data_IF_473457407458
#
_entry.id   IF_473457407458
#
_cell.length_a   1.000
_cell.length_b   1.000
_cell.length_c   1.000
_cell.angle_alpha   90.00
_cell.angle_beta   90.00
_cell.angle_gamma   90.00
#
_symmetry.space_group_name_H-M   'P 1'
#
loop_
_entity.id
_entity.type
_entity.pdbx_description
1 polymer ?
#
# COMPACT_ATOMS: atom_id res chain seq x y z
N UNK A 1 -8.47 4.54 -24.07
CA UNK A 1 -7.61 3.32 -24.61
C UNK A 1 -7.71 2.18 -25.41
N UNK A 2 -7.01 2.00 -26.26
CA UNK A 2 -6.76 0.76 -27.45
C UNK A 2 -7.10 -0.92 -26.62
N UNK A 3 -6.64 -0.79 -25.31
CA UNK A 3 -6.60 -2.24 -24.77
C UNK A 3 -7.07 -2.13 -23.23
N UNK A 4 -7.10 -3.01 -22.65
CA UNK A 4 -8.45 -3.42 -21.02
C UNK A 4 -7.27 -2.19 -20.43
N UNK A 5 -8.40 -1.59 -19.53
CA UNK A 5 -7.50 -0.52 -18.23
C UNK A 5 -7.94 -1.65 -17.21
N UNK A 6 -6.38 -1.25 -16.40
CA UNK A 6 -5.96 -2.19 -15.61
C UNK A 6 -6.04 -0.93 -14.16
N UNK A 7 -6.17 0.27 -14.32
CA UNK A 7 -6.03 0.66 -12.62
C UNK A 7 -6.29 1.52 -13.11
N UNK A 8 -7.04 2.53 -11.84
CA UNK A 8 -7.85 3.74 -12.17
C UNK A 8 -7.22 4.87 -10.38
N UNK A 9 -6.45 5.72 -10.49
CA UNK A 9 -6.49 6.58 -9.21
C UNK A 9 -7.20 8.25 -9.44
N UNK A 10 -7.83 8.46 -8.47
CA UNK A 10 -8.33 9.73 -8.16
C UNK A 10 -7.47 10.91 -7.92
N UNK A 11 -7.45 12.04 -8.40
CA UNK A 11 -6.34 12.59 -7.89
C UNK A 11 -7.15 13.51 -6.45
N UNK A 12 -6.24 14.27 -5.64
CA UNK A 12 -6.76 15.07 -4.32
C UNK A 12 -7.72 16.19 -4.99
N UNK A 13 -8.78 16.42 -4.52
CA UNK A 13 -9.76 17.29 -4.84
C UNK A 13 -9.27 18.45 -4.88
N UNK A 14 -8.02 19.34 -4.02
CA UNK A 14 -7.55 20.42 -3.97
C UNK A 14 -6.77 20.42 -5.48
N UNK A 15 -6.80 19.44 -6.50
CA UNK A 15 -6.20 19.95 -8.06
C UNK A 15 -7.63 20.01 -9.02
N UNK A 16 -9.01 20.05 -8.36
CA UNK A 16 -10.09 19.49 -8.97
C UNK A 16 -10.22 18.28 -8.99
N UNK A 17 -11.07 17.25 -10.07
CA UNK A 17 -11.70 16.48 -10.06
C UNK A 17 -10.94 15.53 -11.69
N UNK A 18 -9.61 15.36 -11.05
CA UNK A 18 -8.71 14.65 -11.72
C UNK A 18 -9.23 13.48 -11.64
N UNK A 19 -8.89 11.89 -12.66
CA UNK A 19 -9.26 10.96 -13.03
C UNK A 19 -7.50 10.32 -13.44
N UNK A 20 -6.62 9.78 -13.06
CA UNK A 20 -5.21 8.93 -13.67
C UNK A 20 -5.99 7.84 -14.46
N UNK A 21 -5.86 7.14 -15.51
CA UNK A 21 -6.04 5.94 -16.39
C UNK A 21 -5.03 5.24 -16.65
N UNK A 22 -4.89 4.16 -16.38
CA UNK A 22 -2.99 3.16 -17.43
C UNK A 22 -4.50 1.50 -17.83
N UNK A 23 -3.56 1.63 -18.70
CA UNK A 23 -4.12 0.02 -19.82
C UNK A 23 -2.57 -0.68 -20.41
N UNK A 24 -3.16 -1.80 -21.36
CA UNK A 24 -2.65 -2.91 -21.42
C UNK A 24 -2.27 -2.13 -22.93
N UNK A 25 -2.53 -0.44 -23.14
CA UNK A 25 -1.86 0.26 -24.12
C UNK A 25 -0.95 0.45 -24.10
N UNK A 26 -0.07 0.76 -23.13
CA UNK A 26 1.19 1.12 -23.15
C UNK A 26 0.94 3.06 -22.78
N UNK A 27 -0.29 3.20 -22.57
CA UNK A 27 -0.80 4.90 -22.06
C UNK A 27 -1.04 5.26 -20.67
N UNK A 28 -0.84 5.75 -19.95
CA UNK A 28 -1.48 6.74 -19.11
C UNK A 28 -2.53 8.01 -19.51
N UNK A 29 -3.35 8.06 -19.03
CA UNK A 29 -4.53 8.76 -18.94
C UNK A 29 -4.71 9.81 -18.67
N UNK A 30 -4.39 11.37 -17.87
CA UNK A 30 -5.14 11.73 -17.18
C UNK A 30 -6.51 12.18 -17.92
N UNK A 31 -7.50 12.64 -16.99
CA UNK A 31 -8.99 13.20 -17.67
C UNK A 31 -9.21 14.49 -16.52
N UNK A 32 -9.54 15.30 -17.17
CA UNK A 32 -10.18 16.57 -16.35
C UNK A 32 -11.51 16.48 -16.40
N UNK A 33 -12.34 16.66 -15.02
CA UNK A 33 -13.96 17.27 -15.66
C UNK A 33 -13.89 18.82 -15.42
N UNK A 34 -14.62 19.14 -16.82
CA UNK A 34 -15.25 20.66 -16.45
C UNK A 34 -16.76 20.59 -16.63
N UNK A 35 -17.54 21.39 -15.76
CA UNK A 35 -18.77 21.60 -15.57
C UNK A 35 -19.61 19.95 -16.13
N UNK A 36 -19.36 19.05 -15.26
CA UNK A 36 -20.11 17.53 -16.05
C UNK A 36 -19.80 17.34 -17.10
N UNK A 37 -18.59 17.53 -18.10
CA UNK A 37 -17.60 16.94 -18.72
C UNK A 37 -16.46 16.33 -18.99
N UNK A 38 -15.84 15.48 -19.13
CA UNK A 38 -14.57 15.07 -19.38
C UNK A 38 -14.30 14.78 -20.39
N UNK A 39 -12.76 15.45 -20.32
CA UNK A 39 -12.04 15.49 -21.31
C UNK A 39 -10.66 14.86 -20.89
N UNK A 40 -10.01 14.80 -22.51
CA UNK A 40 -8.42 13.94 -21.49
C UNK A 40 -7.27 15.44 -21.69
N UNK A 41 -6.87 15.58 -20.49
CA UNK A 41 -6.00 16.95 -20.21
C UNK A 41 -4.44 16.56 -20.44
N UNK A 42 -4.33 14.69 -20.46
CA UNK A 42 -2.74 14.54 -20.61
C UNK A 42 -2.59 12.94 -21.03
N UNK A 43 -1.54 13.06 -21.65
CA UNK A 43 -1.28 11.39 -22.23
C UNK A 43 -0.15 11.29 -22.07
N UNK A 44 0.29 10.09 -21.44
CA UNK A 44 1.91 9.98 -20.90
C UNK A 44 2.37 8.02 -22.08
N UNK A 45 3.12 8.09 -23.01
CA UNK A 45 2.79 7.02 -23.86
C UNK A 45 4.22 6.29 -24.05
N UNK A 46 5.33 6.79 -23.15
CA UNK A 46 6.93 6.51 -23.51
C UNK A 46 6.88 4.82 -22.70
N UNK A 47 6.07 4.76 -22.14
CA UNK A 47 6.35 2.60 -21.86
C UNK A 47 6.17 2.05 -23.07
N UNK A 48 7.27 0.63 -22.95
CA UNK A 48 7.61 -0.10 -24.11
C UNK A 48 6.76 -0.72 -23.31
N UNK A 49 5.52 -1.48 -22.61
CA UNK A 49 5.45 -2.36 -22.50
C UNK A 49 3.95 -1.81 -21.15
N UNK A 50 2.68 -3.12 -21.08
CA UNK A 50 1.26 -2.60 -20.46
C UNK A 50 1.94 -1.83 -19.38
N UNK A 51 1.24 -0.85 -18.66
CA UNK A 51 1.41 -0.14 -17.72
C UNK A 51 0.15 -0.30 -16.34
N UNK A 52 0.50 -1.35 -15.71
CA UNK A 52 -0.71 -2.41 -14.72
C UNK A 52 -1.59 -0.97 -13.41
N UNK A 53 -0.39 -0.08 -13.21
CA UNK A 53 -0.95 0.02 -12.30
C UNK A 53 -0.37 1.91 -11.45
N UNK A 54 -1.47 2.88 -11.56
CA UNK A 54 -1.18 3.81 -11.35
C UNK A 54 -1.52 4.88 -9.83
N UNK A 55 -1.00 5.71 -8.86
CA UNK A 55 -1.07 6.24 -8.39
C UNK A 55 -0.56 7.48 -7.68
N UNK A 56 -1.32 8.13 -7.21
CA UNK A 56 -1.61 9.79 -6.83
C UNK A 56 -0.14 9.62 -5.85
N UNK A 57 0.37 10.60 -5.66
CA UNK A 57 0.91 11.25 -4.43
C UNK A 57 0.19 11.68 -3.75
N UNK A 58 0.26 11.68 -2.19
CA UNK A 58 0.28 12.30 -1.40
C UNK A 58 0.09 14.37 -1.91
N UNK A 59 -0.95 15.26 -1.48
CA UNK A 59 -1.14 16.36 -2.00
C UNK A 59 -0.04 17.58 -1.52
N UNK A 60 0.67 16.56 0.03
CA UNK A 60 1.74 17.83 0.08
C UNK A 60 2.77 17.90 -0.51
N UNK A 61 2.97 16.91 -1.73
CA UNK A 61 3.78 16.38 -2.52
C UNK A 61 3.69 17.35 -3.70
N UNK A 62 2.82 17.87 -4.38
CA UNK A 62 2.55 18.32 -5.15
C UNK A 62 1.42 17.23 -6.44
N UNK A 63 1.07 17.97 -7.51
CA UNK A 63 0.28 17.01 -8.38
C UNK A 63 1.26 15.90 -9.13
N UNK A 64 1.58 14.31 -8.52
CA UNK A 64 2.72 13.81 -8.97
C UNK A 64 2.06 12.37 -9.07
N UNK A 65 1.95 11.89 -10.08
CA UNK A 65 1.43 10.32 -9.90
C UNK A 65 2.55 9.42 -10.42
N UNK A 66 2.41 8.19 -10.36
CA UNK A 66 3.24 7.13 -10.28
C UNK A 66 2.79 5.79 -10.98
N UNK A 67 3.43 5.90 -12.44
CA UNK A 67 3.15 4.71 -13.38
C UNK A 67 4.04 3.40 -13.03
N UNK A 68 3.45 2.19 -13.05
CA UNK A 68 4.16 0.92 -12.93
C UNK A 68 3.97 0.32 -14.04
N UNK A 69 4.94 -0.22 -14.91
CA UNK A 69 5.40 -0.82 -16.47
C UNK A 69 5.74 -2.44 -16.16
N UNK A 70 5.01 -3.36 -16.82
CA UNK A 70 5.93 -4.71 -17.21
C UNK A 70 7.14 -4.36 -17.99
N UNK A 71 7.20 -3.10 -18.73
CA UNK A 71 8.99 -3.28 -19.10
C UNK A 71 10.08 -2.97 -17.88
N UNK A 72 9.65 -2.98 -16.99
CA UNK A 72 10.53 -3.35 -16.01
C UNK A 72 10.76 -1.70 -15.15
N UNK A 73 9.72 -0.46 -15.90
CA UNK A 73 9.96 1.11 -14.93
C UNK A 73 9.01 1.50 -14.54
N UNK A 74 9.33 2.36 -13.52
CA UNK A 74 8.57 3.52 -12.63
C UNK A 74 8.51 4.74 -13.52
N UNK A 75 7.48 5.46 -13.77
CA UNK A 75 7.64 6.76 -14.05
C UNK A 75 6.96 7.89 -13.12
N UNK A 76 7.28 8.70 -12.79
CA UNK A 76 7.02 9.96 -12.20
C UNK A 76 6.79 10.68 -12.95
N UNK A 77 4.95 11.30 -12.94
CA UNK A 77 4.89 12.46 -13.65
C UNK A 77 4.23 13.95 -12.58
N UNK A 78 5.13 14.78 -12.98
CA UNK A 78 4.70 15.51 -12.16
C UNK A 78 4.17 16.77 -12.82
N UNK A 79 3.16 17.34 -12.31
CA UNK A 79 2.75 19.01 -13.12
C UNK A 79 2.59 19.89 -12.30
N UNK A 80 3.31 21.41 -13.14
CA UNK A 80 3.96 22.44 -12.88
C UNK A 80 3.09 23.46 -12.31
N UNK A 81 1.94 22.38 -11.81
CA UNK A 81 0.21 23.79 -12.04
C UNK A 81 0.12 24.66 -12.81
N UNK A 82 1.08 25.13 -13.73
CA UNK A 82 0.65 25.91 -15.41
C UNK A 82 0.05 25.12 -16.37
N UNK A 83 0.07 23.72 -16.59
CA UNK A 83 -0.26 22.55 -17.13
C UNK A 83 1.14 22.22 -18.12
N UNK A 84 2.40 22.18 -17.68
CA UNK A 84 2.68 21.39 -18.26
C UNK A 84 3.38 20.02 -17.59
N UNK A 85 3.52 18.78 -18.06
CA UNK A 85 3.93 17.55 -17.27
C UNK A 85 5.45 17.52 -17.44
N UNK A 86 6.29 16.92 -16.57
CA UNK A 86 7.71 16.39 -16.44
C UNK A 86 7.02 14.87 -15.99
N UNK A 87 8.47 14.17 -17.00
CA UNK A 87 8.67 12.82 -16.84
C UNK A 87 9.84 12.52 -15.96
N UNK A 88 9.91 11.97 -14.60
CA UNK A 88 11.04 10.91 -14.24
C UNK A 88 11.33 9.31 -14.11
N UNK A 89 11.85 8.82 -15.06
CA UNK A 89 11.82 7.52 -14.87
C UNK A 89 12.63 6.69 -14.25
N UNK A 90 12.37 5.89 -13.36
CA UNK A 90 12.95 5.00 -12.37
C UNK A 90 13.26 3.30 -13.37
N UNK A 91 14.74 3.63 -14.51
CA UNK A 91 15.02 2.85 -15.11
C UNK A 91 15.00 1.29 -14.24
N UNK A 92 15.37 -0.04 -14.65
CA UNK A 92 15.53 -1.27 -13.93
C UNK A 92 14.97 -1.38 -12.48
N UNK A 93 13.70 -0.55 -12.61
CA UNK A 93 12.98 -0.94 -11.35
C UNK A 93 12.60 -2.26 -10.83
N UNK A 94 12.33 -3.08 -11.67
CA UNK A 94 12.18 -4.70 -11.06
C UNK A 94 12.45 -5.31 -12.67
N UNK A 95 13.06 -6.54 -12.70
CA UNK A 95 13.87 -6.63 -13.64
C UNK A 95 13.21 -7.30 -14.49
N UNK A 96 11.81 -7.89 -14.40
CA UNK A 96 10.54 -8.91 -15.74
C UNK A 96 10.03 -8.05 -15.56
N UNK A 97 9.45 -6.99 -14.68
CA UNK A 97 8.61 -5.82 -14.72
C UNK A 97 7.39 -5.37 -13.37
N UNK A 98 6.71 -4.50 -13.10
CA UNK A 98 6.25 -3.69 -12.25
C UNK A 98 4.86 -3.97 -12.52
N UNK A 99 4.08 -4.60 -11.34
CA UNK A 99 2.71 -4.78 -10.94
C UNK A 99 2.34 -4.13 -10.56
N UNK A 100 2.47 -3.49 -9.45
CA UNK A 100 2.10 -2.34 -8.88
C UNK A 100 2.82 -1.37 -7.84
N UNK A 101 2.37 -0.53 -7.33
CA UNK A 101 2.96 0.86 -6.93
C UNK A 101 1.95 1.65 -5.99
N UNK A 102 2.95 2.08 -4.42
CA UNK A 102 1.87 2.87 -3.44
C UNK A 102 2.93 3.90 -3.10
N UNK A 103 2.05 5.09 -2.71
CA UNK A 103 2.87 5.89 -1.68
C UNK A 103 3.00 5.52 -0.72
N UNK A 104 4.04 6.21 -0.13
CA UNK A 104 4.25 6.47 1.19
C UNK A 104 3.48 7.34 1.66
N UNK A 105 2.81 7.54 2.79
CA UNK A 105 1.51 8.34 3.55
C UNK A 105 3.01 9.99 3.42
N UNK A 106 3.00 11.30 3.30
CA UNK A 106 3.07 12.17 3.85
C UNK A 106 3.17 12.70 5.07
N UNK A 107 4.37 12.14 5.95
CA UNK A 107 4.43 12.23 7.09
C UNK A 107 5.75 12.95 6.97
N UNK A 108 5.15 14.22 7.77
CA UNK A 108 6.37 15.27 8.56
C UNK A 108 7.00 14.74 10.39
N UNK A 109 7.87 13.88 10.08
CA UNK A 109 8.57 13.28 10.94
C UNK A 109 8.85 14.42 11.93
N UNK A 110 9.28 15.69 11.51
CA UNK A 110 9.53 16.62 12.63
C UNK A 110 8.62 17.73 13.50
N UNK A 111 7.58 17.94 12.67
CA UNK A 111 6.26 18.38 13.11
C UNK A 111 5.17 17.97 14.20
N UNK A 112 5.82 16.29 14.09
CA UNK A 112 5.39 15.30 14.69
C UNK A 112 5.86 15.05 16.44
N UNK A 113 7.47 15.52 16.23
CA UNK A 113 8.13 15.51 17.32
C UNK A 113 8.61 16.70 18.10
N UNK A 114 8.23 17.79 17.11
CA UNK A 114 8.81 19.27 17.64
C UNK A 114 7.62 20.23 17.01
N UNK A 115 6.76 20.05 17.83
CA UNK A 115 5.45 21.36 17.13
C UNK A 115 6.36 22.63 17.17
N UNK A 116 7.23 23.21 17.86
CA UNK A 116 7.62 24.30 18.34
C UNK A 116 8.59 24.62 16.84
N UNK A 117 9.22 24.02 16.06
CA UNK A 117 9.80 24.20 14.96
C UNK A 117 9.12 24.69 14.05
N UNK A 118 8.38 25.74 13.53
CA UNK A 118 7.43 26.06 12.72
C UNK A 118 8.20 26.60 11.53
N UNK A 119 9.87 26.54 11.27
CA UNK A 119 10.69 26.58 10.03
C UNK A 119 11.13 25.42 9.98
N UNK A 120 11.09 24.21 10.10
CA UNK A 120 11.89 22.68 9.78
C UNK A 120 12.02 22.97 8.37
N UNK A 121 12.58 23.57 7.18
CA UNK A 121 12.52 23.27 5.48
C UNK A 121 12.79 22.45 5.52
N UNK A 122 12.96 20.39 6.13
CA UNK A 122 13.05 19.61 5.82
C UNK A 122 12.05 19.06 4.62
N UNK A 123 12.25 19.47 3.26
CA UNK A 123 11.41 18.22 2.33
C UNK A 123 10.61 17.23 2.74
N UNK A 124 9.31 16.94 2.93
CA UNK A 124 9.16 16.01 2.86
C UNK A 124 9.54 14.83 2.29
N UNK A 125 9.82 13.65 2.60
CA UNK A 125 11.11 12.52 1.94
C UNK A 125 9.92 11.79 1.55
N UNK A 126 9.64 12.24 0.09
CA UNK A 126 8.97 11.09 -1.30
C UNK A 126 9.47 9.45 -1.00
N UNK A 127 8.08 8.90 -0.26
CA UNK A 127 8.78 7.41 -0.60
C UNK A 127 7.86 6.55 -1.26
N UNK A 128 7.80 5.79 -2.08
CA UNK A 128 6.96 5.06 -2.90
C UNK A 128 7.44 3.35 -2.37
N UNK A 129 6.53 2.41 -2.32
CA UNK A 129 6.92 0.36 -2.68
C UNK A 129 5.92 0.59 -3.76
N UNK A 130 6.67 -0.47 -4.66
CA UNK A 130 7.03 -0.97 -5.62
C UNK A 130 6.79 -2.82 -5.68
N UNK A 131 6.11 -3.38 -6.67
CA UNK A 131 6.40 -5.20 -6.59
C UNK A 131 6.31 -5.30 -8.05
N UNK A 132 7.02 -6.46 -8.02
CA UNK A 132 6.93 -6.68 -9.25
C UNK A 132 6.79 -8.50 -9.28
N UNK A 133 6.91 -8.59 -10.78
CA UNK A 133 7.10 -10.32 -11.38
C UNK A 133 8.48 -10.58 -10.99
N UNK A 134 9.57 -10.26 -10.28
CA UNK A 134 10.98 -10.18 -9.86
C UNK A 134 11.05 -10.74 -8.55
N UNK A 135 9.47 -11.35 -7.85
CA UNK A 135 9.65 -11.78 -6.58
C UNK A 135 9.58 -10.79 -5.57
N UNK A 136 10.10 -9.50 -6.07
CA UNK A 136 10.40 -8.53 -4.71
C UNK A 136 9.74 -6.89 -4.89
N UNK A 137 9.26 -6.59 -3.47
CA UNK A 137 9.10 -5.76 -3.50
C UNK A 137 9.98 -4.31 -2.99
N UNK A 138 10.15 -3.10 -3.63
CA UNK A 138 11.23 -2.45 -2.97
C UNK A 138 10.86 -1.08 -2.95
N UNK A 139 11.37 -0.71 -1.78
CA UNK A 139 11.22 0.91 -1.68
C UNK A 139 12.35 2.13 -2.28
N UNK A 140 11.64 3.25 -2.45
CA UNK A 140 12.33 3.70 -3.33
C UNK A 140 11.83 5.45 -2.84
N UNK A 141 13.07 6.03 -2.74
CA UNK A 141 13.32 7.11 -2.45
C UNK A 141 13.29 8.65 -2.68
N UNK A 142 13.17 9.73 -2.94
CA UNK A 142 13.80 10.65 -3.84
C UNK A 142 14.69 10.97 -2.94
N UNK A 143 16.03 11.25 -3.92
CA UNK A 143 16.89 12.14 -2.68
C UNK A 143 17.23 13.36 -4.00
N UNK A 144 17.42 14.58 -3.02
CA UNK A 144 18.09 15.58 -3.75
C UNK A 144 19.87 15.35 -3.92
N UNK A 145 20.24 15.18 -4.76
CA UNK A 145 21.97 15.30 -4.67
C UNK A 145 22.72 16.82 -4.59
N UNK A 146 23.86 16.96 -4.09
CA UNK A 146 24.48 18.10 -3.52
C UNK A 146 24.38 18.92 -4.60
N UNK A 147 24.10 18.42 -6.24
CA UNK A 147 23.55 19.27 -7.43
C UNK A 147 22.69 20.01 -7.64
N UNK A 148 21.70 19.66 -7.03
CA UNK A 148 20.20 20.18 -6.60
C UNK A 148 19.27 19.58 -8.09
N UNK A 149 19.42 18.63 -8.12
CA UNK A 149 18.71 17.21 -9.36
C UNK A 149 18.46 16.53 -8.08
N UNK A 150 16.77 15.99 -8.67
CA UNK A 150 16.44 15.03 -7.81
C UNK A 150 16.35 14.00 -8.52
N UNK A 151 17.25 12.58 -7.74
CA UNK A 151 17.02 11.31 -8.00
C UNK A 151 16.14 10.57 -7.62
N UNK A 152 15.74 9.14 -8.09
CA UNK A 152 14.93 8.40 -7.11
C UNK A 152 15.90 7.22 -7.20
N UNK A 153 16.32 6.77 -5.88
CA UNK A 153 17.35 5.82 -5.01
C UNK A 153 16.68 4.76 -4.28
N UNK A 154 16.68 3.15 -4.69
CA UNK A 154 16.11 2.01 -4.36
C UNK A 154 16.88 2.07 -2.46
N UNK A 155 16.30 2.43 -1.81
CA UNK A 155 16.02 2.69 -0.10
C UNK A 155 16.35 1.36 0.49
N UNK A 156 15.88 0.30 0.16
CA UNK A 156 15.19 -1.16 0.62
C UNK A 156 14.79 -2.06 -0.20
N UNK A 157 15.06 -3.59 -0.24
CA UNK A 157 14.33 -4.76 -0.81
C UNK A 157 14.18 -5.65 0.08
N UNK A 158 12.72 -5.53 -0.02
CA UNK A 158 12.29 -6.61 0.69
C UNK A 158 11.94 -8.26 -0.06
N UNK A 159 12.21 -9.19 0.28
CA UNK A 159 11.98 -10.81 0.30
C UNK A 159 11.55 -11.41 0.98
N UNK A 160 10.80 -12.39 0.32
CA UNK A 160 9.65 -12.93 1.01
C UNK A 160 8.49 -13.82 0.04
N UNK A 161 8.43 -13.28 -0.88
CA UNK A 161 7.26 -13.90 -1.67
C UNK A 161 8.53 -14.97 -2.95
N UNK A 162 7.63 -16.06 -2.99
CA UNK A 162 8.03 -17.47 -3.33
C UNK A 162 7.39 -17.29 -5.50
N UNK A 163 6.74 -16.50 -5.40
CA UNK A 163 6.17 -15.89 -7.05
C UNK A 163 5.83 -14.61 -7.12
N UNK A 164 5.32 -14.38 -8.73
CA UNK A 164 5.15 -12.45 -8.93
C UNK A 164 4.17 -11.85 -7.76
N UNK A 165 5.23 -11.24 -7.16
CA UNK A 165 4.25 -9.90 -6.46
C UNK A 165 2.78 -9.02 -7.24
N UNK A 166 1.71 -9.05 -6.79
CA UNK A 166 0.48 -8.76 -7.61
C UNK A 166 0.29 -7.61 -7.30
N UNK A 167 0.41 -7.70 -6.10
CA UNK A 167 -0.01 -6.12 -5.23
C UNK A 167 0.37 -5.33 -4.04
N UNK A 168 0.76 -4.51 -3.60
CA UNK A 168 1.72 -3.56 -2.49
C UNK A 168 0.39 -2.21 -2.19
N UNK A 169 0.37 -2.39 -1.04
CA UNK A 169 0.16 -1.57 -0.68
C UNK A 169 0.22 -0.65 0.90
N UNK A 170 1.11 0.92 0.62
CA UNK A 170 1.15 1.08 1.49
C UNK A 170 0.11 1.59 2.61
N UNK A 171 0.58 1.37 4.05
CA UNK A 171 -0.88 1.35 4.95
C UNK A 171 -0.73 3.51 5.38
N UNK A 172 -1.84 3.64 5.55
CA UNK A 172 -1.88 5.17 5.70
C UNK A 172 -1.66 6.04 7.11
N UNK A 173 -0.51 4.81 8.02
CA UNK A 173 -0.46 5.00 9.03
C UNK A 173 0.10 6.26 9.50
N UNK A 174 -0.53 7.50 10.33
CA UNK A 174 0.65 8.76 10.40
C UNK A 174 1.58 7.81 11.86
N UNK A 175 1.82 7.11 12.43
CA UNK A 175 2.21 6.89 12.99
C UNK A 175 3.59 6.77 12.28
N UNK A 176 4.87 7.61 12.68
CA UNK A 176 6.25 7.33 12.00
C UNK A 176 7.23 6.39 12.20
N UNK A 177 6.77 5.78 13.50
CA UNK A 177 7.42 4.74 14.30
C UNK A 177 7.33 3.32 14.01
N UNK A 178 5.89 3.80 13.28
CA UNK A 178 5.45 2.07 13.20
C UNK A 178 4.99 2.24 11.64
N UNK A 179 5.34 2.26 10.38
CA UNK A 179 4.83 1.89 8.86
C UNK A 179 4.48 0.61 8.66
N UNK A 180 3.37 0.47 7.60
CA UNK A 180 3.35 -1.22 7.34
C UNK A 180 2.71 -0.85 5.75
N UNK A 181 3.30 -1.74 5.30
CA UNK A 181 3.66 -2.18 4.04
C UNK A 181 2.50 -3.82 4.01
N UNK A 182 1.29 -4.10 2.67
CA UNK A 182 0.86 -5.18 2.68
C UNK A 182 1.50 -5.65 1.33
N UNK A 183 1.82 -6.85 1.13
CA UNK A 183 1.98 -7.19 -0.22
C UNK A 183 1.34 -8.25 -0.79
N UNK A 184 0.58 -8.98 -1.81
CA UNK A 184 0.20 -10.44 -2.50
C UNK A 184 0.46 -10.45 -3.00
N UNK A 185 0.92 -11.94 -3.80
CA UNK A 185 1.39 -12.86 -4.67
C UNK A 185 0.48 -13.95 -5.13
N UNK A 186 1.44 -14.34 -6.53
CA UNK A 186 0.89 -15.36 -7.36
C UNK A 186 1.08 -16.81 -6.33
N UNK A 187 1.85 -16.81 -5.37
CA UNK A 187 2.09 -17.63 -4.49
C UNK A 187 1.22 -18.17 -3.33
N UNK A 188 0.14 -17.65 -3.21
CA UNK A 188 -1.23 -17.27 -2.17
C UNK A 188 -0.62 -16.48 -0.95
N UNK A 189 0.37 -15.59 -0.61
CA UNK A 189 0.84 -15.19 0.32
C UNK A 189 0.23 -14.02 0.38
N UNK A 190 0.13 -13.36 1.64
CA UNK A 190 -0.35 -12.11 2.17
C UNK A 190 0.78 -12.01 3.00
N UNK A 191 1.76 -10.85 3.13
CA UNK A 191 2.64 -10.38 3.96
C UNK A 191 2.74 -8.96 4.44
N UNK A 192 2.29 -8.60 5.65
CA UNK A 192 2.83 -7.31 5.86
C UNK A 192 4.17 -7.26 6.90
N UNK A 193 4.56 -6.33 6.28
CA UNK A 193 6.15 -5.65 6.59
C UNK A 193 6.02 -4.36 7.32
N UNK A 194 6.34 -4.60 8.80
CA UNK A 194 6.42 -3.94 10.09
C UNK A 194 7.58 -2.90 9.64
N UNK A 195 7.76 -1.68 9.79
CA UNK A 195 9.17 -0.78 10.36
C UNK A 195 9.76 -0.88 11.35
N UNK A 196 10.24 -1.30 11.71
CA UNK A 196 11.24 -1.83 13.21
C UNK A 196 12.63 -0.48 12.78
N UNK A 197 12.26 0.62 14.04
CA UNK A 197 13.30 1.26 14.02
C UNK A 197 14.70 0.99 15.09
N UNK A 198 16.11 0.90 14.88
CA UNK A 198 16.56 0.30 15.53
C UNK A 198 17.07 0.73 15.96
N UNK A 199 16.67 1.21 17.16
CA UNK A 199 17.11 1.48 18.51
C UNK A 199 16.78 0.17 19.84
N UNK A 200 16.66 -1.02 19.41
CA UNK A 200 17.14 -1.56 20.05
C UNK A 200 16.83 -3.27 19.61
N UNK A 201 17.88 -3.54 19.23
CA UNK A 201 17.96 -5.02 18.00
C UNK A 201 17.19 -6.39 19.41
N UNK A 202 16.51 -6.14 20.93
CA UNK A 202 16.59 -7.01 21.77
C UNK A 202 14.94 -6.63 21.93
N UNK A 203 14.32 -5.68 21.20
CA UNK A 203 13.04 -5.43 21.18
C UNK A 203 12.06 -6.78 20.56
N UNK A 204 11.48 -7.67 21.78
CA UNK A 204 11.45 -9.24 21.30
C UNK A 204 9.23 -8.81 21.27
N UNK A 205 9.86 -8.47 19.44
CA UNK A 205 8.38 -8.65 18.96
C UNK A 205 7.53 -9.88 19.24
N UNK A 206 6.21 -9.85 20.01
CA UNK A 206 5.43 -10.46 20.13
C UNK A 206 5.15 -11.25 19.43
N UNK A 207 4.76 -12.52 18.39
CA UNK A 207 4.69 -12.98 17.44
C UNK A 207 5.61 -13.24 16.21
N UNK A 208 6.83 -12.99 16.29
CA UNK A 208 7.91 -13.56 15.41
C UNK A 208 8.20 -15.03 15.47
N UNK A 209 7.98 -15.55 14.43
CA UNK A 209 8.54 -17.31 14.47
C UNK A 209 9.84 -16.70 13.32
N UNK A 210 10.54 -16.07 13.35
CA UNK A 210 11.60 -15.64 12.53
C UNK A 210 12.57 -15.42 13.30
N UNK A 211 14.09 -16.11 13.01
CA UNK A 211 15.33 -16.06 13.38
C UNK A 211 15.61 -14.29 13.43
N UNK A 212 16.58 -14.02 14.17
CA UNK A 212 16.70 -12.37 13.80
C UNK A 212 17.94 -12.65 12.90
N UNK A 213 18.25 -13.57 12.53
CA UNK A 213 19.37 -13.20 10.95
C UNK A 213 18.21 -13.23 10.02
N UNK A 214 17.22 -12.72 9.88
CA UNK A 214 16.68 -12.94 8.13
C UNK A 214 16.05 -11.81 8.38
N UNK A 215 16.57 -10.37 8.92
CA UNK A 215 16.48 -9.35 8.98
C UNK A 215 17.48 -8.53 7.51
N UNK A 216 16.40 -8.08 7.07
CA UNK A 216 17.32 -7.08 5.80
C UNK A 216 18.07 -6.04 6.41
N UNK A 217 18.99 -6.09 6.93
CA UNK A 217 19.44 -4.90 7.92
C UNK A 217 20.45 -4.40 6.53
N UNK A 218 20.15 -2.69 7.09
CA UNK A 218 21.36 -1.37 6.21
C UNK A 218 21.59 -0.86 7.77
N UNK A 219 23.17 -0.70 7.99
CA UNK A 219 23.09 -0.01 9.23
C UNK A 219 23.48 1.25 9.01
N UNK A 220 22.28 1.88 10.00
CA UNK A 220 21.71 3.03 10.34
C UNK A 220 20.42 3.49 9.22
N UNK A 221 19.60 2.26 8.96
CA UNK A 221 18.46 2.60 7.93
C UNK A 221 17.34 1.64 8.52
N UNK A 222 16.09 2.14 8.44
CA UNK A 222 14.69 1.34 9.02
C UNK A 222 14.51 -0.25 8.60
N UNK A 223 14.87 -1.29 9.50
CA UNK A 223 14.33 -2.73 8.90
C UNK A 223 12.90 -2.67 8.81
N UNK A 224 13.09 -3.69 8.23
CA UNK A 224 11.55 -4.38 7.74
C UNK A 224 11.26 -5.82 8.64
N UNK A 225 10.27 -6.15 9.53
CA UNK A 225 9.98 -7.40 9.40
C UNK A 225 8.59 -7.58 8.84
N UNK A 226 8.69 -8.48 8.02
CA UNK A 226 7.44 -9.69 7.23
C UNK A 226 7.03 -10.31 8.37
N UNK A 227 5.53 -10.17 8.09
CA UNK A 227 5.15 -10.82 9.01
C UNK A 227 3.55 -11.68 8.07
N UNK A 228 3.54 -13.13 7.89
CA UNK A 228 2.87 -13.80 7.20
C UNK A 228 1.45 -13.96 7.44
N UNK A 229 0.33 -13.38 7.31
CA UNK A 229 -0.69 -13.05 7.38
C UNK A 229 -1.25 -14.73 7.34
N UNK A 230 -1.37 -15.02 6.04
CA UNK A 230 -2.14 -16.12 5.60
C UNK A 230 -1.91 -16.31 4.53
N UNK A 231 -1.70 -17.77 4.00
CA UNK A 231 -1.14 -18.37 2.94
C UNK A 231 -2.60 -18.98 1.88
N UNK A 232 -3.10 -18.87 1.39
CA UNK A 232 -4.31 -18.80 0.15
C UNK A 232 -3.47 -20.35 -0.55
N UNK A 233 -4.98 -20.88 -0.94
CA UNK A 233 -4.28 -22.30 -1.87
C UNK A 233 -4.40 -21.48 -3.14
N UNK A 234 -4.57 -20.35 -3.47
CA UNK A 234 -5.36 -19.89 -5.10
C UNK A 234 -4.55 -18.10 -4.88
N UNK A 235 -4.31 -17.90 -5.53
CA UNK A 235 -3.53 -16.42 -6.27
C UNK A 235 -4.31 -15.21 -5.30
N UNK A 236 -3.65 -14.77 -4.87
CA UNK A 236 -4.19 -13.21 -4.01
C UNK A 236 -4.04 -12.08 -5.09
N UNK A 237 -4.99 -11.41 -5.63
CA UNK A 237 -4.49 -10.38 -6.51
C UNK A 237 -4.62 -8.86 -6.13
N UNK A 238 -5.41 -8.80 -4.91
CA UNK A 238 -4.78 -7.20 -4.50
C UNK A 238 -5.33 -7.16 -3.04
N UNK A 239 -4.41 -6.08 -2.26
CA UNK A 239 -4.23 -5.68 -0.96
C UNK A 239 -4.25 -4.26 -1.01
N UNK A 240 -5.74 -3.73 -0.15
CA UNK A 240 -6.14 -2.36 0.20
C UNK A 240 -6.46 -2.20 1.87
N UNK A 241 -5.38 -1.08 2.08
CA UNK A 241 -5.41 -0.69 3.88
C UNK A 241 -6.92 0.16 3.85
N UNK A 242 -7.47 0.17 4.92
CA UNK A 242 -8.91 1.19 5.14
C UNK A 242 -7.60 2.29 5.48
N UNK A 243 -8.23 3.29 5.48
CA UNK A 243 -8.21 4.73 5.38
C UNK A 243 -7.31 5.32 6.89
N UNK A 244 -7.80 4.13 8.24
CA UNK A 244 -7.21 4.61 9.51
C UNK A 244 -6.13 3.40 9.55
N UNK A 245 -5.46 2.60 8.78
CA UNK A 245 -3.90 2.13 8.39
C UNK A 245 -4.27 0.40 9.57
N UNK A 246 -5.67 0.22 10.24
CA UNK A 246 -5.77 -0.54 10.74
C UNK A 246 -6.45 -2.06 10.16
N UNK A 247 -6.95 -1.92 9.25
CA UNK A 247 -7.83 -2.97 8.43
C UNK A 247 -7.37 -2.87 7.08
N UNK A 248 -7.24 -4.54 6.87
CA UNK A 248 -6.60 -5.13 5.49
C UNK A 248 -7.55 -5.63 4.75
N UNK A 249 -8.07 -5.23 3.48
CA UNK A 249 -9.18 -6.20 2.78
C UNK A 249 -7.85 -7.01 1.98
N UNK A 250 -8.23 -8.14 1.74
CA UNK A 250 -7.37 -9.50 0.56
C UNK A 250 -8.49 -10.07 -0.06
N UNK A 251 -8.11 -9.91 -1.31
CA UNK A 251 -9.06 -10.14 -2.66
C UNK A 251 -8.06 -11.74 -3.39
N UNK A 252 -8.90 -12.66 -2.90
CA UNK A 252 -7.78 -13.76 -3.40
C UNK A 252 -8.82 -14.65 -4.55
N UNK A 253 -8.34 -15.65 -5.63
CA UNK A 253 -8.61 -16.40 -6.82
C UNK A 253 -9.91 -16.91 -6.53
N UNK A 254 -10.10 -17.40 -5.23
CA UNK A 254 -11.54 -17.76 -4.69
C UNK A 254 -12.83 -17.36 -4.68
N UNK A 255 -12.80 -16.06 -5.17
CA UNK A 255 -13.82 -14.90 -5.54
C UNK A 255 -14.33 -14.09 -4.02
N UNK A 256 -13.78 -14.37 -3.15
CA UNK A 256 -13.68 -14.09 -1.87
C UNK A 256 -12.85 -12.85 -1.33
N UNK A 257 -13.54 -12.01 -0.30
CA UNK A 257 -12.56 -10.88 -0.02
C UNK A 257 -12.24 -11.20 1.73
N UNK A 258 -11.59 -11.12 2.64
CA UNK A 258 -11.21 -11.29 3.09
C UNK A 258 -10.68 -10.22 4.11
N UNK A 259 -11.77 -9.69 5.46
CA UNK A 259 -10.78 -8.48 6.24
C UNK A 259 -9.82 -8.90 7.22
N UNK A 260 -9.31 -8.08 7.14
CA UNK A 260 -7.87 -8.33 8.36
C UNK A 260 -7.35 -6.97 9.15
N UNK A 261 -7.45 -7.54 11.17
CA UNK A 261 -6.99 -6.84 12.22
C UNK A 261 -6.15 -7.02 12.95
N UNK A 262 -5.05 -6.33 13.17
CA UNK A 262 -4.10 -6.31 14.48
C UNK A 262 -4.86 -6.36 15.52
N UNK A 263 -4.46 -7.09 16.40
CA UNK A 263 -5.07 -7.29 17.71
C UNK A 263 -4.53 -6.31 18.74
N UNK A 264 -4.31 -5.97 19.86
CA UNK A 264 -3.09 -4.97 20.63
C UNK A 264 -2.05 -6.07 21.07
N UNK A 265 -2.54 -7.15 20.99
CA UNK A 265 -1.16 -8.27 21.24
C UNK A 265 -0.12 -8.57 19.66
N UNK A 266 -0.58 -7.88 19.10
CA UNK A 266 0.27 -8.00 17.66
C UNK A 266 -0.22 -8.80 16.74
N UNK A 267 -1.19 -9.80 16.86
CA UNK A 267 -2.18 -11.11 16.40
C UNK A 267 -2.61 -10.21 15.00
N UNK A 268 -3.20 -10.83 14.00
CA UNK A 268 -3.55 -10.78 12.97
C UNK A 268 -4.84 -11.96 12.85
N UNK A 269 -5.87 -11.14 12.92
CA UNK A 269 -7.27 -11.89 12.70
C UNK A 269 -8.29 -11.49 11.45
N UNK A 270 -8.82 -12.31 10.58
CA UNK A 270 -10.29 -12.61 9.73
C UNK A 270 -11.06 -11.88 10.99
N UNK A 271 -11.74 -10.90 10.25
CA UNK A 271 -12.93 -10.29 10.95
C UNK A 271 -14.13 -10.81 9.91
N UNK A 272 -13.94 -10.65 8.69
CA UNK A 272 -15.28 -11.64 7.69
C UNK A 272 -14.37 -11.88 6.41
N UNK A 273 -15.70 -12.93 5.98
CA UNK A 273 -15.45 -13.15 4.62
C UNK A 273 -16.36 -12.89 3.89
N UNK A 274 -16.41 -12.16 2.67
CA UNK A 274 -17.47 -12.12 1.48
C UNK A 274 -17.36 -12.44 0.39
N UNK A 275 -18.44 -13.67 -0.07
CA UNK A 275 -18.41 -14.52 -0.80
C UNK A 275 -19.54 -14.11 -2.12
N UNK A 276 -19.05 -14.06 -3.17
CA UNK A 276 -20.50 -14.36 -4.22
C UNK A 276 -21.40 -14.13 -4.15
N UNK A 277 -22.21 -15.68 -3.40
CA UNK A 277 -23.39 -16.16 -3.27
C UNK A 277 -23.99 -15.80 -2.43
N UNK A 278 -24.23 -14.96 -1.21
CA UNK A 278 -24.94 -14.66 -0.44
C UNK A 278 -25.66 -13.65 -0.43
N UNK A 279 -27.08 -13.10 -0.97
CA UNK A 279 -27.66 -12.17 -0.66
C UNK A 279 -27.77 -11.70 0.68
N UNK A 280 -27.45 -11.78 1.75
CA UNK A 280 -27.31 -12.04 3.32
C UNK A 280 -26.45 -11.25 3.34
N UNK A 281 -26.84 -10.13 4.91
CA UNK A 281 -25.63 -9.13 5.39
C UNK A 281 -24.18 -10.07 5.49
N UNK A 282 -22.42 -9.81 5.30
CA UNK A 282 -21.59 -10.35 5.63
C UNK A 282 -21.63 -11.01 7.52
N UNK A 283 -21.72 -12.45 6.59
CA UNK A 283 -21.27 -12.86 7.78
C UNK A 283 -19.89 -12.68 8.56
N UNK A 284 -19.82 -12.36 10.19
CA UNK A 284 -18.67 -12.18 10.86
C UNK A 284 -18.47 -13.47 11.85
N UNK A 285 -16.77 -13.91 10.97
CA UNK A 285 -16.44 -14.97 11.58
C UNK A 285 -16.33 -15.23 12.60
N UNK A 286 -16.78 -15.44 13.67
CA UNK A 286 -16.81 -15.68 14.75
C UNK A 286 -18.04 -15.75 16.02
N UNK A 287 -19.22 -15.45 15.53
CA UNK A 287 -20.42 -15.52 16.04
C UNK A 287 -21.36 -16.83 16.68
N UNK A 288 -21.04 -17.85 16.66
CA UNK A 288 -21.42 -19.30 17.15
C UNK A 288 -20.51 -19.69 17.96
N UNK A 289 -20.91 -19.76 19.34
CA UNK A 289 -20.85 -20.03 20.61
C UNK A 289 -21.92 -19.75 21.48
N UNK A 290 -23.00 -20.00 21.77
CA UNK A 290 -24.06 -20.08 22.61
C UNK A 290 -23.60 -20.83 24.09
N UNK A 291 -23.17 -20.20 24.81
CA UNK A 291 -21.85 -20.80 26.10
C UNK A 291 -23.90 -21.51 27.07
N UNK A 292 -24.08 -22.45 27.39
CA UNK A 292 -24.60 -23.00 28.21
C UNK A 292 -24.70 -22.19 29.38
N UNK A 293 -25.35 -21.59 29.76
CA UNK A 293 -25.68 -20.97 31.31
C UNK A 293 -27.42 -21.65 31.18
N UNK A 294 -27.00 -22.73 31.98
CA UNK A 294 -27.94 -23.63 32.77
C UNK A 294 -28.69 -22.56 33.65
N UNK A 295 -30.23 -23.42 33.71
CA UNK A 295 -30.83 -22.48 34.07
C UNK A 295 -30.90 -22.35 35.48
N UNK A 296 -30.91 -21.13 36.61
CA UNK A 296 -31.40 -20.88 37.95
C UNK A 296 -32.64 -20.23 38.00
N UNK A 297 -33.35 -21.02 38.48
CA UNK A 297 -34.66 -20.65 39.20
C UNK A 297 -35.13 -19.42 40.04
N UNK A 298 -35.51 -18.33 39.56
CA UNK A 298 -36.09 -16.95 40.52
C UNK A 298 -37.10 -17.75 41.76
N UNK A 299 -35.83 -17.37 42.87
CA UNK A 299 -37.20 -16.88 43.90
C UNK A 299 -38.05 -16.35 44.09
N UNK A 300 -39.12 -16.21 44.69
CA UNK A 300 -40.56 -14.97 44.65
C UNK A 300 -40.14 -14.25 45.52
N UNK A 301 -40.79 -13.09 45.52
CA UNK A 301 -40.43 -11.69 46.17
C UNK A 301 -41.37 -11.90 47.46
N UNK A 302 -40.56 -11.61 49.01
CA UNK A 302 -41.58 -11.56 49.94
C UNK A 302 -41.27 -9.72 50.27
N UNK A 303 -42.58 -9.13 50.18
CA UNK A 303 -42.86 -8.08 50.72
C UNK A 303 -43.21 -7.59 52.09
N UNK A 304 -42.41 -6.74 52.69
CA UNK A 304 -42.90 -6.11 54.06
C UNK A 304 -41.68 -5.44 53.85
#
# INVERSE_FOLDING_TARGET
>A
HQGPVWSLSWSHPLYGSLLASCSYDRKVIIWHETVGRWEKLYEYAEHSSSVNCVCWAPHPYGLMLACASSDGTISILTSDGAGAWHAVRIPDAHSIGVNSVSWSPAINADFMLNPNVLQSVNPLIKRLVSAGSDLLIKIWREETSSSGTSEWVEETRLEGHSDWVRDVAWAPSLNVSRQMIASCGQDGRVIVWVSTSCTNPNAVHHGSTLEPSEYTHRPGGTSWLPIVLHTYSDVVWHVSWSITGNILAVSGGDNKVTLWKETLEGNWIALSEIARNHGGPPSLIGADEPSQISNLSIPPAVST
#
